data_IF_135809636673
#
_entry.id   IF_135809636673
#
_cell.length_a   1.000
_cell.length_b   1.000
_cell.length_c   1.000
_cell.angle_alpha   90.00
_cell.angle_beta   90.00
_cell.angle_gamma   90.00
#
_symmetry.space_group_name_H-M   'P 1'
#
loop_
_entity.id
_entity.type
_entity.pdbx_description
1 polymer ?
#
# COMPACT_ATOMS: atom_id res chain seq x y z
N UNK A 1 15.55 -4.15 14.61
CA UNK A 1 14.67 -3.19 13.47
C UNK A 1 13.76 -3.72 12.15
N UNK A 2 14.50 -5.42 11.69
CA UNK A 2 14.09 -5.83 10.65
C UNK A 2 12.24 -6.61 11.06
N UNK A 3 11.84 -7.26 12.55
CA UNK A 3 10.89 -7.31 12.71
C UNK A 3 9.59 -5.78 12.69
N UNK A 4 10.25 -4.84 13.04
CA UNK A 4 9.42 -3.46 13.10
C UNK A 4 8.99 -3.44 11.41
N UNK A 5 10.33 -3.32 10.80
CA UNK A 5 9.98 -3.56 9.45
C UNK A 5 8.58 -4.07 8.68
N UNK A 6 8.80 -4.95 9.12
CA UNK A 6 7.83 -6.38 8.52
C UNK A 6 6.19 -5.40 8.98
N UNK A 7 5.97 -5.78 10.38
CA UNK A 7 5.01 -4.94 10.88
C UNK A 7 4.90 -3.75 10.29
N UNK A 8 5.46 -2.87 10.09
CA UNK A 8 4.91 -1.83 9.16
C UNK A 8 4.28 -1.51 7.73
N UNK A 9 5.01 -2.43 7.45
CA UNK A 9 4.96 -2.94 5.76
C UNK A 9 3.06 -3.44 5.76
N UNK A 10 3.21 -4.66 6.62
CA UNK A 10 1.91 -5.15 6.91
C UNK A 10 0.55 -4.21 7.02
N UNK A 11 0.74 -3.02 7.95
CA UNK A 11 0.17 -2.32 8.37
C UNK A 11 -0.33 -1.15 7.37
N UNK A 12 1.00 -1.07 6.27
CA UNK A 12 0.22 -0.16 4.80
C UNK A 12 -0.46 -0.73 4.17
N UNK A 13 0.49 -2.08 4.07
CA UNK A 13 -0.51 -3.23 2.92
C UNK A 13 -2.28 -3.17 3.10
N UNK A 14 -2.39 -3.23 4.54
CA UNK A 14 -4.14 -3.94 5.38
C UNK A 14 -4.45 -2.70 5.18
N UNK A 15 -4.07 -1.41 5.05
CA UNK A 15 -4.87 -0.41 5.01
C UNK A 15 -4.83 0.59 3.22
N UNK A 16 -4.15 -0.51 2.64
CA UNK A 16 -4.35 -0.71 1.05
C UNK A 16 -5.18 -0.63 1.22
N UNK A 17 -5.83 -2.53 1.11
CA UNK A 17 -6.47 -3.38 1.18
C UNK A 17 -7.78 -2.87 1.22
N UNK A 18 -8.00 -2.48 2.63
CA UNK A 18 -9.08 -1.25 3.09
C UNK A 18 -9.74 -0.44 2.14
N UNK A 19 -9.02 0.23 1.66
CA UNK A 19 -9.08 1.51 0.29
C UNK A 19 -9.78 0.65 -0.79
N UNK A 20 -9.16 -0.16 -1.15
CA UNK A 20 -8.96 -0.91 -2.42
C UNK A 20 -10.28 -1.72 -2.15
N UNK A 21 -11.37 -2.50 -1.18
CA UNK A 21 -12.15 -2.56 -0.65
C UNK A 21 -13.16 -2.21 -0.75
N UNK A 22 -13.64 -0.71 -1.02
CA UNK A 22 -14.62 0.06 -0.96
C UNK A 22 -14.06 1.04 -2.36
N UNK A 23 -13.48 1.28 -3.32
CA UNK A 23 -12.93 1.87 -3.90
C UNK A 23 -14.30 1.95 -5.36
N UNK A 24 -14.62 0.69 -5.50
CA UNK A 24 -15.22 0.50 -6.57
C UNK A 24 -17.05 1.30 -6.65
N UNK A 25 -17.37 1.08 -4.91
CA UNK A 25 -18.53 1.33 -4.36
C UNK A 25 -18.48 2.86 -4.60
N UNK A 26 -17.32 3.66 -3.94
CA UNK A 26 -16.95 4.85 -3.88
C UNK A 26 -17.13 5.83 -5.60
N UNK A 27 -16.55 4.97 -6.35
CA UNK A 27 -16.35 5.39 -7.87
C UNK A 27 -18.02 5.24 -8.25
N UNK A 28 -18.61 4.23 -7.66
CA UNK A 28 -19.92 4.36 -8.39
C UNK A 28 -20.58 5.39 -8.07
N UNK A 29 -20.54 5.81 -6.83
CA UNK A 29 -20.92 7.05 -5.89
C UNK A 29 -21.17 8.48 -6.46
N UNK A 30 -19.45 8.55 -6.07
CA UNK A 30 -19.14 10.07 -6.36
C UNK A 30 -17.39 9.43 -6.72
N UNK A 31 -17.30 9.72 -8.24
CA UNK A 31 -15.41 9.59 -8.84
C UNK A 31 -14.60 10.48 -8.52
N UNK A 32 -14.68 11.36 -7.89
CA UNK A 32 -14.17 12.51 -7.43
C UNK A 32 -13.67 12.11 -6.03
N UNK A 33 -14.53 11.90 -5.26
CA UNK A 33 -13.98 10.85 -4.16
C UNK A 33 -13.60 9.70 -3.76
N UNK A 34 -13.34 8.77 -5.11
CA UNK A 34 -12.51 7.74 -5.48
C UNK A 34 -11.16 8.49 -5.94
N UNK A 35 -10.63 9.33 -6.26
CA UNK A 35 -9.61 9.70 -7.33
C UNK A 35 -8.65 10.57 -6.03
N UNK A 36 -9.70 11.02 -4.71
CA UNK A 36 -8.93 11.37 -3.50
C UNK A 36 -8.49 9.33 -3.13
N UNK A 37 -9.01 8.43 -2.81
CA UNK A 37 -8.71 7.04 -2.40
C UNK A 37 -7.05 6.97 -3.53
N UNK A 38 -7.53 6.53 -4.95
CA UNK A 38 -6.31 6.61 -5.53
C UNK A 38 -5.32 7.35 -5.65
N UNK A 39 -5.32 8.64 -5.23
CA UNK A 39 -3.92 9.48 -4.42
C UNK A 39 -3.39 8.64 -3.43
N UNK A 40 -4.18 8.40 -2.70
CA UNK A 40 -3.66 7.93 -1.20
C UNK A 40 -3.11 6.47 -1.14
N UNK A 41 -3.89 5.69 -1.78
CA UNK A 41 -3.72 4.11 -2.41
C UNK A 41 -2.37 4.32 -2.89
N UNK A 42 -1.60 5.01 -3.80
CA UNK A 42 -0.59 4.69 -4.24
C UNK A 42 0.57 5.90 -3.53
N UNK A 43 0.22 6.36 -2.28
CA UNK A 43 1.61 6.86 -1.80
C UNK A 43 1.73 6.02 -0.88
N UNK A 44 0.44 4.95 0.00
CA UNK A 44 1.23 3.93 0.78
C UNK A 44 1.59 2.99 0.28
N UNK A 45 1.31 2.28 -1.17
CA UNK A 45 1.83 1.72 -1.81
C UNK A 45 3.49 2.20 -2.12
N UNK A 46 3.92 2.99 -2.39
CA UNK A 46 5.23 3.82 -2.45
C UNK A 46 5.89 3.57 -1.06
N UNK A 47 4.81 3.49 0.30
CA UNK A 47 5.63 3.96 1.51
C UNK A 47 5.96 2.34 1.63
N UNK A 48 5.15 1.66 1.40
CA UNK A 48 5.09 0.05 1.79
C UNK A 48 6.44 -0.15 0.59
N UNK A 49 6.58 -0.10 -0.11
CA UNK A 49 7.76 -0.42 -1.01
C UNK A 49 9.19 0.01 -0.37
N UNK A 50 9.05 1.17 -0.11
CA UNK A 50 10.68 2.11 0.26
C UNK A 50 10.76 1.57 1.63
N UNK A 51 9.32 1.41 2.54
CA UNK A 51 9.57 0.27 4.32
C UNK A 51 10.47 -0.68 4.14
N UNK A 52 9.70 -1.39 3.43
CA UNK A 52 10.05 -3.50 3.62
C UNK A 52 11.26 -2.98 2.54
N UNK A 53 11.99 -2.42 1.61
CA UNK A 53 13.48 -2.26 0.76
C UNK A 53 14.15 -2.62 1.82
N UNK A 54 14.41 -2.18 2.93
CA UNK A 54 15.20 -2.29 4.24
C UNK A 54 15.52 -3.90 4.81
N UNK A 55 14.58 -4.28 4.40
CA UNK A 55 14.64 -6.18 4.54
C UNK A 55 14.62 -7.08 3.19
N UNK A 56 14.89 -6.44 2.24
CA UNK A 56 14.63 -6.99 1.30
C UNK A 56 16.34 -7.37 0.53
N UNK A 57 16.37 -8.39 0.01
CA UNK A 57 17.44 -9.00 -0.35
C UNK A 57 17.35 -9.46 -2.10
N UNK A 58 18.50 -9.40 -2.45
CA UNK A 58 18.64 -9.55 -3.91
C UNK A 58 18.39 -11.03 -4.21
N UNK A 59 17.84 -11.11 -5.07
CA UNK A 59 17.97 -12.40 -6.18
C UNK A 59 19.26 -13.09 -6.60
N UNK A 60 19.82 -13.94 -6.00
CA UNK A 60 21.26 -14.46 -6.77
C UNK A 60 20.79 -15.00 -8.12
N UNK A 61 22.00 -14.42 -8.91
CA UNK A 61 22.00 -15.25 -10.54
C UNK A 61 22.02 -16.42 -10.08
N UNK A 62 21.04 -16.75 -10.85
CA UNK A 62 21.16 -18.73 -11.51
C UNK A 62 22.51 -18.76 -12.16
#
# INVERSE_FOLDING_TARGET
TSETVDLVTARLDATVATMRAVHDEADDEDPTSADILHGIIGKLEQFAWMVSAENRTPVAKK
#
